data_IF_818342283725
#
_entry.id   IF_818342283725
#
_cell.length_a   1.000
_cell.length_b   1.000
_cell.length_c   1.000
_cell.angle_alpha   90.00
_cell.angle_beta   90.00
_cell.angle_gamma   90.00
#
_symmetry.space_group_name_H-M   'P 1'
#
loop_
_entity.id
_entity.type
_entity.pdbx_description
1 polymer ?
#
# COMPACT_ATOMS: atom_id res chain seq x y z
N UNK A 1 -0.92 28.38 15.98
CA UNK A 1 -2.17 27.51 15.70
C UNK A 1 -1.65 26.92 14.50
N UNK A 2 -1.43 26.05 14.52
CA UNK A 2 -0.98 24.45 13.52
C UNK A 2 -2.75 24.16 12.61
N UNK A 3 -3.01 24.30 12.76
CA UNK A 3 -4.18 23.90 11.70
C UNK A 3 -3.67 22.50 10.99
N UNK A 4 -4.09 21.64 11.48
CA UNK A 4 -3.73 20.09 11.14
C UNK A 4 -4.84 20.23 10.29
N UNK A 5 -4.51 19.72 9.09
CA UNK A 5 -5.63 19.85 8.02
C UNK A 5 -6.75 18.83 8.20
N UNK A 6 -7.75 18.99 8.22
CA UNK A 6 -8.58 18.15 8.35
C UNK A 6 -8.65 16.92 7.58
N UNK A 7 -8.18 14.82 8.28
CA UNK A 7 -7.94 13.94 6.95
C UNK A 7 -9.38 13.80 6.48
N UNK A 8 -10.46 14.49 6.49
CA UNK A 8 -11.76 14.00 6.08
C UNK A 8 -11.91 14.05 4.60
N UNK A 9 -11.23 15.24 3.81
CA UNK A 9 -10.60 15.33 2.78
C UNK A 9 -10.52 14.39 1.89
N UNK A 10 -8.79 14.00 2.26
CA UNK A 10 -8.26 13.12 1.15
C UNK A 10 -8.91 11.74 1.42
N UNK A 11 -9.85 10.96 2.78
CA UNK A 11 -10.32 10.02 2.70
C UNK A 11 -11.39 9.60 2.16
N UNK A 12 -12.22 10.70 1.37
CA UNK A 12 -13.73 10.44 0.80
C UNK A 12 -13.15 10.09 -0.55
N UNK A 13 -12.23 10.63 -1.20
CA UNK A 13 -11.79 9.69 -2.68
C UNK A 13 -11.62 8.76 -2.49
N UNK A 14 -10.75 7.90 -1.47
CA UNK A 14 -10.08 6.86 -1.79
C UNK A 14 -10.70 5.89 -1.28
N UNK A 15 -12.09 5.86 -0.61
CA UNK A 15 -13.04 5.64 -0.05
C UNK A 15 -13.30 4.89 1.81
N UNK A 16 -14.15 4.04 2.02
CA UNK A 16 -14.03 3.87 3.61
C UNK A 16 -13.00 2.63 4.30
N UNK A 17 -13.24 2.32 4.73
CA UNK A 17 -12.45 0.72 5.77
C UNK A 17 -12.68 -0.32 4.97
N UNK A 18 -14.05 -0.29 4.84
CA UNK A 18 -13.82 -1.69 3.70
C UNK A 18 -13.44 -1.72 2.73
N UNK A 19 -13.11 -0.50 1.60
CA UNK A 19 -11.89 -0.65 0.43
C UNK A 19 -11.17 -0.69 0.53
N UNK A 20 -10.25 0.03 1.94
CA UNK A 20 -8.73 -0.24 2.03
C UNK A 20 -8.53 -1.22 2.25
N UNK A 21 -9.64 -2.32 3.33
CA UNK A 21 -9.03 -3.36 3.76
C UNK A 21 -9.07 -4.67 2.65
N UNK A 22 -10.41 -4.34 1.28
CA UNK A 22 -10.57 -5.34 0.43
C UNK A 22 -9.39 -5.54 -0.50
N UNK A 23 -8.55 -3.99 -0.22
CA UNK A 23 -7.28 -3.81 -1.56
C UNK A 23 -6.44 -4.33 -0.73
N UNK A 24 -6.33 -4.65 0.48
CA UNK A 24 -5.38 -5.76 1.43
C UNK A 24 -5.62 -7.32 0.69
N UNK A 25 -6.31 -7.47 1.34
CA UNK A 25 -7.29 -9.08 1.63
C UNK A 25 -7.07 -9.60 0.39
N UNK A 26 -7.46 -9.33 -0.78
CA UNK A 26 -7.60 -9.82 -2.21
C UNK A 26 -6.28 -10.31 -2.74
N UNK A 27 -5.15 -9.39 -1.79
CA UNK A 27 -3.65 -9.46 -2.60
C UNK A 27 -3.26 -11.00 -1.91
N UNK A 28 -4.12 -11.81 -0.92
CA UNK A 28 -4.21 -13.15 -0.85
C UNK A 28 -4.78 -14.20 -1.74
N UNK A 29 -3.80 -14.50 -2.52
CA UNK A 29 -4.21 -15.50 -3.63
C UNK A 29 -5.14 -16.71 -3.88
N UNK A 30 -5.47 -16.99 -3.07
CA UNK A 30 -5.68 -18.50 -2.35
C UNK A 30 -6.36 -18.48 -1.08
N UNK A 31 -7.06 -16.89 -1.17
CA UNK A 31 -8.09 -16.80 0.13
C UNK A 31 -9.29 -16.24 -0.64
N UNK A 32 -10.20 -16.58 -0.16
CA UNK A 32 -11.89 -16.07 -0.67
C UNK A 32 -11.79 -15.03 0.10
N UNK A 33 -12.45 -13.87 -0.17
CA UNK A 33 -12.86 -12.35 0.49
C UNK A 33 -14.15 -12.86 0.59
N UNK A 34 -15.08 -12.25 1.67
CA UNK A 34 -16.59 -12.46 1.84
C UNK A 34 -16.90 -10.94 2.21
N UNK A 35 -18.03 -10.03 1.26
CA UNK A 35 -18.58 -8.81 1.72
C UNK A 35 -19.44 -9.24 2.53
N UNK A 36 -19.71 -8.79 3.85
CA UNK A 36 -20.51 -9.08 4.64
C UNK A 36 -21.52 -7.46 5.03
N UNK A 37 -22.84 -8.00 4.27
CA UNK A 37 -23.53 -6.61 4.28
C UNK A 37 -24.18 -6.42 2.63
N UNK A 38 -24.74 -5.28 2.73
CA UNK A 38 -26.02 -5.45 0.87
C UNK A 38 -25.01 -5.20 -0.36
N UNK A 39 -25.46 -5.63 -1.43
CA UNK A 39 -25.03 -5.75 -2.94
C UNK A 39 -24.20 -4.72 -3.42
N UNK A 40 -24.86 -4.25 -3.20
CA UNK A 40 -24.17 -2.32 -3.44
C UNK A 40 -22.93 -2.03 -2.77
N UNK A 41 -22.30 -2.59 -1.84
CA UNK A 41 -21.18 -2.35 -1.33
C UNK A 41 -20.28 -3.60 -1.91
N UNK A 42 -20.56 -4.41 -2.60
CA UNK A 42 -19.88 -5.75 -2.77
C UNK A 42 -19.72 -4.80 -4.55
N UNK A 43 -20.69 -4.97 -4.95
CA UNK A 43 -20.60 -4.03 -6.73
C UNK A 43 -19.68 -3.05 -6.75
N UNK A 44 -20.20 -2.01 -5.91
CA UNK A 44 -18.66 -0.80 -5.76
C UNK A 44 -17.60 -1.33 -5.96
N UNK A 45 -16.77 -1.93 -4.72
CA UNK A 45 -15.72 -2.20 -4.42
C UNK A 45 -15.27 -3.23 -5.79
N UNK A 46 -16.32 -4.23 -5.61
CA UNK A 46 -15.54 -5.03 -7.47
C UNK A 46 -15.42 -4.14 -8.25
N UNK A 47 -16.00 -3.20 -8.89
CA UNK A 47 -15.52 -2.22 -9.75
C UNK A 47 -14.41 -1.34 -9.88
N UNK A 48 -14.46 -1.04 -8.45
CA UNK A 48 -13.24 -0.25 -8.44
C UNK A 48 -11.89 -1.09 -8.76
N UNK A 49 -11.67 -2.82 -7.39
CA UNK A 49 -10.78 -3.44 -8.10
C UNK A 49 -10.97 -3.64 -9.61
N UNK A 50 -11.69 -4.17 -10.40
CA UNK A 50 -11.60 -4.23 -11.57
C UNK A 50 -11.00 -3.10 -12.53
N UNK A 51 -11.41 -2.38 -12.19
CA UNK A 51 -10.70 -1.24 -12.89
C UNK A 51 -9.52 -0.81 -12.72
N UNK A 52 -9.00 -1.10 -11.51
CA UNK A 52 -7.62 -0.60 -10.94
C UNK A 52 -6.66 -2.04 -11.58
N UNK A 53 -7.18 -3.12 -11.60
CA UNK A 53 -6.30 -4.49 -11.83
C UNK A 53 -6.19 -4.27 -13.82
N UNK A 54 -7.11 -4.11 -13.99
CA UNK A 54 -7.12 -3.46 -15.70
C UNK A 54 -6.14 -2.41 -16.22
N UNK A 55 -5.86 -1.70 -15.03
CA UNK A 55 -5.30 -0.43 -15.92
C UNK A 55 -3.46 -0.65 -15.11
N UNK A 56 -3.73 -2.00 -14.19
CA UNK A 56 -1.93 -2.30 -14.30
C UNK A 56 -1.58 -3.48 -14.85
N UNK A 57 -2.73 -3.87 -15.82
CA UNK A 57 -2.02 -5.00 -16.68
C UNK A 57 -2.53 -6.44 -15.96
N UNK A 58 -3.16 -6.43 -14.73
CA UNK A 58 -3.57 -7.72 -14.10
C UNK A 58 -4.61 -8.33 -14.40
N UNK A 59 -4.93 -9.52 -15.09
CA UNK A 59 -6.24 -10.09 -15.32
C UNK A 59 -6.67 -11.23 -14.98
N UNK A 60 -6.45 -11.00 -13.78
CA UNK A 60 -6.61 -12.41 -12.29
C UNK A 60 -7.67 -11.68 -11.53
N UNK A 61 -9.05 -11.95 -11.20
CA UNK A 61 -9.99 -11.42 -10.35
C UNK A 61 -9.53 -11.83 -9.46
N UNK A 62 -9.99 -10.94 -7.83
CA UNK A 62 -9.98 -11.45 -6.74
C UNK A 62 -10.86 -12.58 -6.37
N UNK A 63 -11.01 -13.35 -5.84
CA UNK A 63 -12.35 -14.33 -5.45
C UNK A 63 -13.16 -13.51 -4.10
N UNK A 64 -14.00 -12.66 -4.18
CA UNK A 64 -15.02 -11.99 -3.85
C UNK A 64 -16.43 -12.70 -3.99
N UNK A 65 -16.86 -12.75 -2.41
CA UNK A 65 -18.55 -13.22 -2.40
C UNK A 65 -19.39 -11.76 -1.62
N UNK A 66 -20.38 -12.04 -1.64
CA UNK A 66 -21.32 -11.11 -0.52
C UNK A 66 -22.15 -12.09 -0.26
N UNK A 67 -22.42 -11.73 1.05
CA UNK A 67 -23.98 -12.26 1.93
C UNK A 67 -25.34 -11.65 1.11
N UNK A 68 -25.09 -10.94 0.96
CA UNK A 68 -26.10 -10.14 -0.12
C UNK A 68 -27.20 -9.71 0.77
N UNK A 69 -27.07 -9.17 2.04
CA UNK A 69 -28.25 -8.93 2.99
C UNK A 69 -29.61 -8.36 2.55
N UNK A 70 -30.38 -9.05 3.22
CA UNK A 70 -31.44 -8.16 2.44
C UNK A 70 -32.47 -7.66 3.74
N UNK A 71 -33.77 -6.53 3.11
CA UNK A 71 -34.25 -6.30 4.49
C UNK A 71 -34.70 -7.19 5.65
N UNK A 72 -34.62 -8.32 5.73
CA UNK A 72 -35.06 -9.32 6.70
C UNK A 72 -33.81 -9.73 7.18
N UNK A 73 -33.11 -10.15 6.54
CA UNK A 73 -31.48 -10.10 7.49
C UNK A 73 -31.33 -8.56 8.26
N UNK A 74 -31.46 -7.53 7.72
CA UNK A 74 -31.21 -5.90 8.54
C UNK A 74 -32.43 -6.08 9.87
N UNK A 75 -33.39 -6.50 9.95
CA UNK A 75 -34.42 -6.95 10.94
C UNK A 75 -33.88 -7.73 11.73
N UNK A 76 -33.59 -9.35 11.50
CA UNK A 76 -33.65 -9.61 12.22
C UNK A 76 -31.94 -10.44 12.79
N UNK A 77 -31.08 -9.92 12.00
CA UNK A 77 -29.84 -10.37 12.24
C UNK A 77 -29.39 -11.40 10.78
N UNK A 78 -28.21 -10.86 10.06
CA UNK A 78 -27.25 -11.38 9.11
C UNK A 78 -26.44 -12.25 9.17
N UNK A 79 -26.38 -12.96 10.88
CA UNK A 79 -25.68 -14.08 11.09
C UNK A 79 -25.60 -15.71 10.68
N UNK A 80 -26.94 -15.81 10.13
CA UNK A 80 -27.16 -16.60 9.35
C UNK A 80 -26.68 -16.95 7.49
N UNK A 81 -26.97 -15.80 7.18
CA UNK A 81 -26.81 -15.19 5.94
C UNK A 81 -25.02 -15.55 5.80
N UNK A 82 -24.33 -14.80 6.68
CA UNK A 82 -22.41 -14.95 6.83
C UNK A 82 -22.84 -16.45 7.11
N UNK A 83 -22.88 -17.40 7.90
CA UNK A 83 -22.08 -18.98 7.89
C UNK A 83 -23.15 -19.45 7.10
N UNK A 84 -23.96 -19.07 5.72
CA UNK A 84 -24.06 -20.09 4.49
C UNK A 84 -23.46 -19.54 3.40
N UNK A 85 -22.85 -18.34 3.90
CA UNK A 85 -21.85 -17.79 2.61
C UNK A 85 -20.51 -18.22 2.86
N UNK A 86 -20.28 -18.61 4.31
CA UNK A 86 -18.93 -19.43 4.68
C UNK A 86 -18.67 -20.51 4.21
N UNK A 87 -20.00 -21.46 4.34
CA UNK A 87 -19.89 -22.63 3.60
C UNK A 87 -19.97 -22.83 2.90
N UNK A 88 -20.36 -21.63 1.53
CA UNK A 88 -20.49 -21.94 0.28
C UNK A 88 -18.94 -21.07 0.01
N UNK A 89 -18.35 -20.57 0.47
CA UNK A 89 -16.79 -19.92 -0.10
C UNK A 89 -16.07 -21.28 -0.08
N UNK A 90 -16.30 -22.24 1.38
CA UNK A 90 -15.62 -23.23 1.60
C UNK A 90 -15.86 -24.39 0.40
N UNK A 91 -16.59 -24.54 -0.42
CA UNK A 91 -16.78 -25.18 -1.21
C UNK A 91 -16.56 -25.14 -2.43
N UNK A 92 -15.83 -23.66 -2.65
CA UNK A 92 -15.94 -23.18 -3.95
C UNK A 92 -14.46 -23.69 -4.91
N UNK A 93 -14.45 -24.03 -5.98
CA UNK A 93 -12.90 -25.12 -6.50
C UNK A 93 -12.07 -23.83 -7.22
N UNK A 94 -10.75 -23.91 -6.84
CA UNK A 94 -9.79 -24.72 -6.30
C UNK A 94 -11.12 -24.24 -4.39
N UNK A 95 -10.60 -25.55 -3.59
CA UNK A 95 -10.20 -25.19 -2.07
C UNK A 95 -9.78 -23.35 -1.52
N UNK A 96 -10.20 -22.21 -0.59
CA UNK A 96 -9.52 -21.88 -0.29
C UNK A 96 -8.85 -22.32 0.93
N UNK A 97 -7.02 -21.17 1.57
CA UNK A 97 -6.45 -21.47 2.14
C UNK A 97 -7.35 -20.79 3.34
N UNK A 98 -7.44 -19.98 3.02
CA UNK A 98 -8.60 -18.85 4.37
C UNK A 98 -9.94 -17.94 4.17
N UNK A 99 -10.44 -17.68 4.85
CA UNK A 99 -11.70 -16.75 4.49
C UNK A 99 -11.21 -15.49 5.16
N UNK A 100 -10.99 -14.12 4.65
CA UNK A 100 -11.49 -12.96 5.42
C UNK A 100 -12.80 -12.43 5.00
N UNK A 101 -13.68 -12.21 6.09
CA UNK A 101 -14.81 -11.29 6.46
C UNK A 101 -14.61 -10.25 6.80
N UNK A 102 -15.19 -9.29 5.75
CA UNK A 102 -15.08 -8.25 6.08
C UNK A 102 -16.37 -7.41 5.67
N UNK A 103 -16.69 -6.77 7.19
CA UNK A 103 -18.15 -6.32 7.68
C UNK A 103 -18.73 -4.78 7.09
N UNK A 104 -19.57 -4.79 6.32
CA UNK A 104 -19.97 -3.02 5.80
C UNK A 104 -20.39 -2.24 6.94
N UNK A 105 -20.88 -1.17 7.13
CA UNK A 105 -21.30 -0.26 8.02
C UNK A 105 -22.73 -0.60 8.53
N UNK A 106 -23.68 -1.01 7.69
CA UNK A 106 -24.92 -1.94 7.99
C UNK A 106 -25.11 -2.64 9.02
N UNK A 107 -23.78 -4.07 8.93
CA UNK A 107 -23.76 -4.97 9.64
C UNK A 107 -23.53 -4.23 10.78
N UNK A 108 -22.18 -3.33 11.15
CA UNK A 108 -21.63 -2.83 12.40
C UNK A 108 -23.30 -2.14 13.37
N UNK A 109 -24.07 -1.19 12.48
CA UNK A 109 -24.93 -0.91 12.57
C UNK A 109 -26.25 -1.85 13.54
N UNK A 110 -26.60 -2.82 13.25
CA UNK A 110 -27.82 -4.09 13.18
C UNK A 110 -26.83 -5.02 14.61
N UNK A 111 -25.59 -4.66 14.87
CA UNK A 111 -24.92 -5.70 16.15
C UNK A 111 -24.74 -7.24 15.50
N UNK A 112 -24.57 -7.80 14.83
CA UNK A 112 -24.19 -8.55 13.91
C UNK A 112 -22.70 -9.26 14.69
N UNK A 113 -22.87 -10.39 15.34
CA UNK A 113 -21.16 -10.89 15.73
C UNK A 113 -21.17 -11.92 14.52
N UNK A 114 -20.04 -10.67 13.79
CA UNK A 114 -19.30 -11.42 12.49
C UNK A 114 -18.10 -11.98 13.08
N UNK A 115 -17.71 -11.80 14.42
CA UNK A 115 -16.65 -12.13 14.92
C UNK A 115 -16.61 -13.66 15.40
N UNK A 116 -17.58 -13.93 16.35
CA UNK A 116 -18.09 -15.31 17.29
C UNK A 116 -18.59 -15.88 16.03
N UNK A 117 -19.37 -15.75 14.89
CA UNK A 117 -19.50 -16.33 13.23
C UNK A 117 -18.08 -17.05 12.91
N UNK A 118 -17.21 -16.04 12.79
CA UNK A 118 -15.63 -16.25 11.87
C UNK A 118 -15.17 -17.13 12.91
N UNK A 119 -15.24 -17.12 14.36
CA UNK A 119 -14.43 -18.07 15.24
C UNK A 119 -15.00 -19.58 15.31
N UNK A 120 -15.56 -19.84 14.56
CA UNK A 120 -16.14 -21.72 14.60
C UNK A 120 -15.45 -21.58 13.63
N UNK A 121 -15.25 -23.70 14.56
CA UNK A 121 -13.63 -24.17 13.89
C UNK A 121 -14.30 -24.89 11.89
N UNK A 122 -12.97 -24.21 11.24
CA UNK A 122 -13.83 -24.89 9.99
C UNK A 122 -12.20 -25.48 9.11
N UNK A 123 -11.75 -26.06 9.50
CA UNK A 123 -10.64 -26.54 9.02
C UNK A 123 -9.33 -25.40 8.20
N UNK A 124 -10.46 -24.29 7.73
CA UNK A 124 -9.58 -23.45 7.47
C UNK A 124 -9.23 -22.21 8.32
N UNK A 125 -8.75 -20.71 8.21
CA UNK A 125 -8.91 -19.84 8.71
C UNK A 125 -9.82 -19.01 8.30
N UNK A 126 -10.53 -18.71 9.41
CA UNK A 126 -11.64 -17.91 8.82
C UNK A 126 -11.71 -16.41 9.50
N UNK A 127 -11.29 -15.45 8.80
CA UNK A 127 -10.77 -14.30 9.86
C UNK A 127 -11.97 -13.16 9.67
N UNK A 128 -12.60 -13.12 11.06
CA UNK A 128 -13.25 -11.27 10.43
C UNK A 128 -12.17 -10.18 9.97
N UNK A 129 -12.27 -8.95 9.88
CA UNK A 129 -11.44 -8.09 9.18
C UNK A 129 -12.33 -6.94 9.86
N UNK A 130 -11.73 -6.27 10.73
CA UNK A 130 -12.76 -5.07 11.47
C UNK A 130 -12.71 -3.82 10.84
N UNK A 131 -13.82 -3.89 9.70
CA UNK A 131 -14.28 -2.76 8.98
C UNK A 131 -15.24 -1.45 9.33
N UNK A 132 -16.21 -2.07 9.10
CA UNK A 132 -17.48 -1.30 9.72
C UNK A 132 -17.84 -0.35 8.44
N UNK A 133 -17.46 -0.08 7.38
CA UNK A 133 -17.73 0.95 6.12
C UNK A 133 -16.90 2.42 6.59
N UNK A 134 -17.98 3.22 6.68
CA UNK A 134 -17.66 4.70 7.01
C UNK A 134 -17.79 5.04 8.42
N UNK A 135 -18.44 3.93 9.05
CA UNK A 135 -18.66 4.01 10.64
C UNK A 135 -17.18 3.91 11.33
N UNK A 136 -16.42 2.83 10.62
CA UNK A 136 -14.87 2.27 11.04
C UNK A 136 -14.01 3.33 11.07
N UNK A 137 -13.82 4.13 9.86
CA UNK A 137 -12.96 5.13 9.48
C UNK A 137 -12.87 5.45 8.41
N UNK A 138 -11.52 5.98 8.05
CA UNK A 138 -10.89 6.10 6.62
C UNK A 138 -10.29 4.91 6.38
N UNK A 139 -10.08 4.94 4.66
CA UNK A 139 -9.54 4.36 3.82
C UNK A 139 -7.96 3.41 4.62
N UNK A 140 -6.96 4.29 4.94
CA UNK A 140 -6.03 3.42 5.68
C UNK A 140 -6.11 3.10 6.88
N UNK A 141 -7.50 2.79 7.72
CA UNK A 141 -7.82 2.24 8.60
C UNK A 141 -7.83 1.15 8.16
N UNK A 142 -9.18 0.45 6.95
CA UNK A 142 -9.22 -0.62 6.44
C UNK A 142 -8.08 -1.35 5.88
N UNK A 143 -7.03 -0.63 5.82
CA UNK A 143 -5.50 -1.36 5.29
C UNK A 143 -4.83 -1.30 6.03
N UNK A 144 -4.77 -0.59 7.42
CA UNK A 144 -4.11 -1.44 9.01
C UNK A 144 -4.73 -2.52 9.24
N UNK A 145 -5.90 -2.69 9.45
CA UNK A 145 -6.59 -3.76 10.10
C UNK A 145 -6.69 -4.99 9.16
N UNK A 146 -6.97 -4.83 7.60
CA UNK A 146 -6.65 -6.16 7.24
C UNK A 146 -4.87 -6.48 7.00
N UNK A 147 -4.06 -5.71 7.13
CA UNK A 147 -2.89 -6.01 7.16
C UNK A 147 -2.52 -6.72 8.63
N UNK A 148 -2.76 -6.42 9.65
CA UNK A 148 -2.78 -7.04 10.97
C UNK A 148 -3.56 -8.17 11.01
N UNK A 149 -4.67 -8.46 10.55
CA UNK A 149 -5.88 -9.41 10.12
C UNK A 149 -5.01 -10.45 9.40
N UNK A 150 -4.67 -10.12 8.37
CA UNK A 150 -3.71 -11.11 7.63
C UNK A 150 -2.68 -12.14 8.39
N UNK A 151 -1.86 -10.61 8.77
CA UNK A 151 -0.48 -11.33 9.77
C UNK A 151 -0.23 -11.81 11.20
N UNK A 152 -1.66 -12.01 11.58
CA UNK A 152 -2.62 -12.67 12.00
C UNK A 152 -1.79 -14.20 12.10
N UNK A 153 -2.52 -14.24 10.97
CA UNK A 153 -2.12 -16.22 10.28
C UNK A 153 -0.38 -16.62 10.80
N UNK A 154 0.50 -15.44 10.72
CA UNK A 154 2.11 -15.37 11.08
C UNK A 154 2.53 -16.17 12.11
N UNK A 155 3.21 -17.10 12.56
CA UNK A 155 3.97 -17.54 13.48
C UNK A 155 5.48 -16.82 13.87
N UNK A 156 5.16 -17.31 15.01
CA UNK A 156 6.88 -16.70 15.29
C UNK A 156 8.24 -17.49 14.99
N UNK A 157 9.23 -16.90 14.22
CA UNK A 157 10.08 -18.55 14.13
C UNK A 157 11.41 -17.67 14.93
N UNK A 158 12.13 -18.66 14.67
CA UNK A 158 13.67 -18.67 15.34
C UNK A 158 14.85 -18.11 14.53
N UNK A 159 14.31 -18.87 13.41
CA UNK A 159 15.20 -18.28 12.03
C UNK A 159 14.94 -17.14 11.69
N UNK A 160 16.15 -16.02 11.42
CA UNK A 160 15.83 -15.21 10.52
C UNK A 160 17.23 -15.38 9.78
N UNK A 161 16.57 -14.56 8.44
CA UNK A 161 17.27 -14.72 6.81
C UNK A 161 17.96 -13.07 7.19
N UNK A 162 19.07 -12.69 5.76
CA UNK A 162 19.22 -11.77 6.18
C UNK A 162 18.50 -10.89 4.57
N UNK A 163 17.13 -10.70 4.59
CA UNK A 163 16.14 -10.18 3.78
C UNK A 163 15.04 -9.40 4.43
N UNK A 164 14.47 -8.78 3.70
CA UNK A 164 13.54 -7.56 3.81
C UNK A 164 11.89 -7.59 3.46
N UNK A 165 11.17 -7.72 4.10
CA UNK A 165 9.61 -7.50 4.16
C UNK A 165 8.96 -6.36 3.69
N UNK A 166 8.74 -6.12 2.05
CA UNK A 166 7.97 -4.96 1.78
C UNK A 166 6.26 -4.64 2.40
N UNK A 167 5.84 -4.14 3.16
CA UNK A 167 4.56 -4.12 4.07
C UNK A 167 4.02 -3.29 3.70
N UNK A 168 2.68 -3.19 2.97
CA UNK A 168 1.20 -2.47 2.83
C UNK A 168 1.38 -2.53 1.24
N UNK A 169 2.32 -2.87 0.30
CA UNK A 169 1.42 -2.88 -1.20
C UNK A 169 0.08 -3.43 -1.37
N UNK A 170 -0.72 -2.67 -1.68
CA UNK A 170 -2.03 -3.22 -2.19
C UNK A 170 -2.32 -2.87 -3.20
N UNK A 171 -3.52 -3.31 -3.94
CA UNK A 171 -4.00 -3.74 -5.03
C UNK A 171 -4.88 -2.32 -5.59
N UNK A 172 -4.93 -1.12 -5.08
CA UNK A 172 -5.68 -0.42 -5.51
C UNK A 172 -4.44 0.97 -5.41
N UNK A 173 -3.32 0.77 -5.75
CA UNK A 173 -1.90 1.47 -6.17
C UNK A 173 -1.52 1.22 -7.51
N UNK A 174 -1.06 2.20 -7.85
CA UNK A 174 -0.21 2.33 -8.98
C UNK A 174 1.18 2.54 -9.49
N UNK A 175 2.32 1.41 -10.36
CA UNK A 175 3.40 1.39 -10.23
C UNK A 175 4.20 0.45 -8.75
N UNK A 176 3.77 0.03 -8.60
CA UNK A 176 3.72 -0.80 -7.42
C UNK A 176 4.92 -2.11 -7.56
N UNK A 177 5.09 -2.45 -8.91
CA UNK A 177 6.12 -3.81 -9.21
C UNK A 177 7.32 -2.83 -9.76
N UNK A 178 7.12 -1.63 -10.13
CA UNK A 178 8.48 -1.05 -10.36
C UNK A 178 8.81 -0.45 -9.04
N UNK A 179 7.95 0.20 -7.72
CA UNK A 179 8.45 0.77 -6.63
C UNK A 179 9.03 -0.61 -6.30
N UNK A 180 8.55 -1.76 -5.94
CA UNK A 180 9.10 -2.95 -5.45
C UNK A 180 10.00 -3.02 -5.77
N UNK A 181 10.35 -3.00 -7.42
CA UNK A 181 12.02 -3.42 -8.28
C UNK A 181 13.08 -2.13 -7.36
N UNK A 182 12.64 -1.06 -7.86
CA UNK A 182 13.70 -0.02 -6.95
C UNK A 182 14.00 -0.44 -5.41
N UNK A 183 12.66 -1.01 -4.52
CA UNK A 183 13.48 -1.19 -3.24
C UNK A 183 14.36 -2.54 -3.37
N UNK A 184 14.11 -3.54 -4.02
CA UNK A 184 15.30 -4.42 -4.43
C UNK A 184 16.33 -4.12 -4.95
N UNK A 185 16.42 -3.43 -5.93
CA UNK A 185 17.72 -3.04 -6.23
C UNK A 185 18.26 -2.26 -5.00
N UNK A 186 18.01 -1.37 -4.49
CA UNK A 186 18.55 -0.63 -3.37
C UNK A 186 19.14 -1.62 -2.46
N UNK A 187 17.66 -2.32 -1.93
CA UNK A 187 18.14 -3.52 -0.85
C UNK A 187 19.72 -4.71 -1.10
N UNK A 188 19.56 -4.70 -2.88
CA UNK A 188 20.58 -5.87 -3.15
C UNK A 188 21.93 -4.90 -2.98
N UNK A 189 22.22 -3.51 -3.30
CA UNK A 189 23.47 -3.18 -3.02
C UNK A 189 23.96 -3.38 -1.52
N UNK A 190 23.63 -3.76 -0.89
CA UNK A 190 23.73 -4.34 0.56
C UNK A 190 23.75 -5.76 1.04
N UNK A 191 23.64 -6.49 -0.18
CA UNK A 191 23.19 -7.86 -0.04
C UNK A 191 22.54 -8.71 0.26
N UNK A 192 20.99 -7.47 0.75
CA UNK A 192 19.62 -7.95 1.78
C UNK A 192 18.97 -8.27 0.16
N UNK A 193 18.28 -9.40 0.78
CA UNK A 193 17.39 -9.94 -0.32
C UNK A 193 15.51 -9.60 -0.09
N UNK A 194 14.79 -9.58 -0.85
CA UNK A 194 13.59 -9.65 -0.69
C UNK A 194 12.17 -11.22 0.16
N UNK A 195 12.28 -10.90 1.08
CA UNK A 195 12.04 -12.28 1.50
C UNK A 195 9.89 -12.28 1.15
N UNK A 196 9.34 -11.12 1.44
CA UNK A 196 7.99 -11.37 1.12
C UNK A 196 7.57 -9.60 0.59
N UNK A 197 6.73 -9.86 -0.02
CA UNK A 197 5.96 -8.47 -0.61
C UNK A 197 4.36 -8.98 0.15
N UNK A 198 4.85 -8.43 1.39
CA UNK A 198 3.50 -8.91 2.24
C UNK A 198 2.43 -7.16 2.21
N UNK A 199 1.71 -7.02 2.09
CA UNK A 199 0.31 -8.54 1.43
C UNK A 199 0.44 -8.33 -0.81
N UNK A 200 1.33 -8.54 -1.13
CA UNK A 200 0.94 -8.33 -2.72
C UNK A 200 1.36 -9.79 -3.29
N UNK A 201 0.00 -10.35 -3.52
CA UNK A 201 0.09 -11.37 -4.76
C UNK A 201 0.68 -13.08 -3.83
N UNK A 202 0.86 -12.80 -2.44
CA UNK A 202 1.21 -13.76 -1.33
C UNK A 202 0.11 -15.22 -1.36
N UNK A 203 0.17 -16.08 -1.06
CA UNK A 203 -0.29 -17.24 -0.35
C UNK A 203 -0.14 -17.48 0.86
N UNK A 204 -1.63 -17.89 1.51
CA UNK A 204 -1.86 -17.90 3.10
C UNK A 204 -1.01 -18.74 3.67
N UNK A 205 -0.08 -19.64 3.26
CA UNK A 205 1.27 -20.43 3.21
C UNK A 205 2.42 -19.31 3.58
N UNK A 206 2.35 -18.49 2.44
CA UNK A 206 3.51 -17.38 2.24
C UNK A 206 3.60 -16.89 3.91
N UNK A 207 2.04 -16.26 4.56
CA UNK A 207 2.49 -15.61 5.80
C UNK A 207 3.32 -16.09 6.66
N UNK A 208 3.11 -17.74 6.82
CA UNK A 208 4.35 -17.99 8.00
C UNK A 208 5.51 -17.48 7.71
N UNK A 209 6.34 -17.34 6.52
CA UNK A 209 7.57 -16.77 6.38
C UNK A 209 7.81 -15.27 6.82
N UNK A 210 6.68 -14.37 7.07
CA UNK A 210 6.70 -13.20 7.28
C UNK A 210 7.74 -12.71 8.46
N UNK A 211 7.74 -13.67 9.65
CA UNK A 211 8.63 -13.38 10.78
C UNK A 211 10.28 -13.93 10.54
N UNK A 212 10.65 -14.26 9.22
CA UNK A 212 12.04 -14.61 8.67
C UNK A 212 12.49 -13.67 8.39
N UNK A 213 11.95 -12.61 8.04
CA UNK A 213 12.83 -11.07 7.53
C UNK A 213 14.17 -10.65 8.60
N UNK A 214 14.64 -10.17 8.74
CA UNK A 214 15.69 -9.11 9.45
C UNK A 214 15.05 -7.64 9.77
N UNK A 215 14.16 -7.26 8.63
CA UNK A 215 13.62 -6.04 8.70
C UNK A 215 12.27 -6.21 7.64
N UNK A 216 11.38 -4.90 8.13
CA UNK A 216 9.99 -4.60 7.49
C UNK A 216 9.97 -3.60 7.02
N UNK A 217 9.70 -3.34 5.62
CA UNK A 217 9.75 -2.35 5.41
C UNK A 217 8.29 -1.70 4.79
N UNK A 218 8.19 -0.46 5.68
CA UNK A 218 6.68 -0.10 5.59
C UNK A 218 6.87 0.33 4.10
N UNK A 219 5.18 0.43 3.56
CA UNK A 219 5.52 1.31 2.42
C UNK A 219 5.35 2.99 2.89
N UNK A 220 4.97 3.43 3.78
CA UNK A 220 4.31 5.22 4.34
C UNK A 220 4.26 4.59 5.54
N UNK A 221 4.37 5.77 6.31
CA UNK A 221 4.55 6.14 7.66
C UNK A 221 2.89 5.58 8.42
N UNK A 222 2.02 6.07 7.61
CA UNK A 222 0.42 5.90 8.14
C UNK A 222 0.51 4.11 8.77
N UNK A 223 1.42 3.60 8.50
CA UNK A 223 1.43 2.15 9.13
C UNK A 223 2.08 1.60 9.95
N UNK A 224 2.49 2.66 10.94
CA UNK A 224 3.79 2.54 11.82
C UNK A 224 2.77 1.99 13.03
N UNK A 225 1.43 1.76 13.02
CA UNK A 225 1.02 0.78 13.86
C UNK A 225 1.20 -0.94 13.34
N UNK A 226 1.00 -0.59 12.75
CA UNK A 226 1.33 -2.47 12.12
C UNK A 226 3.19 -2.67 12.50
N UNK A 227 3.46 -1.94 11.74
CA UNK A 227 5.12 -2.19 11.76
C UNK A 227 5.33 -2.29 13.64
N UNK A 228 4.63 -1.90 14.26
CA UNK A 228 5.18 -1.99 16.15
C UNK A 228 4.10 -3.21 16.34
N UNK A 229 3.19 -3.56 15.59
CA UNK A 229 2.47 -5.09 15.90
C UNK A 229 3.26 -6.08 15.39
N UNK A 230 4.34 -5.96 14.17
CA UNK A 230 4.78 -7.04 14.12
C UNK A 230 6.09 -7.30 14.59
N UNK A 231 6.75 -6.14 15.08
CA UNK A 231 8.04 -5.95 15.70
C UNK A 231 7.26 -6.79 17.08
N UNK A 232 6.49 -6.61 17.58
CA UNK A 232 5.93 -7.03 19.51
C UNK A 232 5.75 -8.52 18.97
N UNK A 233 5.51 -9.17 18.03
CA UNK A 233 4.89 -10.18 17.65
C UNK A 233 5.88 -11.45 17.35
N UNK A 234 6.79 -10.38 15.61
CA UNK A 234 7.59 -11.68 15.69
C UNK A 234 9.13 -11.27 16.26
N UNK A 235 9.38 -10.10 16.49
CA UNK A 235 10.69 -9.62 16.91
C UNK A 235 11.38 -8.76 15.69
N UNK A 236 10.63 -8.57 14.40
CA UNK A 236 11.56 -7.82 13.05
C UNK A 236 11.09 -6.96 13.53
N UNK A 237 12.37 -5.72 13.33
CA UNK A 237 12.37 -4.40 13.42
C UNK A 237 11.57 -3.76 11.94
N UNK A 238 11.98 -2.36 11.58
CA UNK A 238 10.88 -1.99 10.84
C UNK A 238 11.40 -0.43 10.24
N UNK A 239 11.73 -0.14 9.24
CA UNK A 239 12.09 1.24 8.71
C UNK A 239 10.65 1.54 8.21
N UNK A 240 9.95 3.02 8.73
CA UNK A 240 9.04 3.56 8.56
C UNK A 240 8.32 4.05 7.48
N UNK A 241 9.02 3.81 5.84
CA UNK A 241 8.38 4.25 5.09
C UNK A 241 9.42 3.60 3.88
N UNK A 242 9.04 3.38 2.57
CA UNK A 242 9.82 3.37 1.27
C UNK A 242 10.36 5.30 1.09
N UNK A 243 11.85 4.90 0.74
CA UNK A 243 12.80 5.92 0.36
C UNK A 243 11.92 6.88 -0.47
N UNK A 244 12.01 7.99 -0.34
CA UNK A 244 11.18 9.15 -1.24
C UNK A 244 12.98 10.59 -1.25
N UNK A 245 12.70 11.36 -2.63
CA UNK A 245 13.99 11.87 -3.00
C UNK A 245 15.54 11.58 -3.11
N UNK A 246 15.87 12.05 -3.34
CA UNK A 246 17.58 11.90 -3.79
C UNK A 246 18.43 12.10 -1.75
N UNK A 247 18.05 12.65 -1.14
CA UNK A 247 18.67 12.10 0.55
C UNK A 247 17.86 11.33 1.28
N UNK A 248 16.68 11.28 0.97
CA UNK A 248 16.23 10.19 1.27
C UNK A 248 16.21 8.69 1.04
N UNK A 249 16.61 8.57 -0.44
CA UNK A 249 17.15 7.11 -0.66
C UNK A 249 18.19 7.04 -0.02
N UNK A 250 19.36 7.57 -0.05
CA UNK A 250 20.55 7.65 1.09
C UNK A 250 20.44 7.18 2.25
N UNK A 251 19.90 7.91 2.75
CA UNK A 251 19.41 7.67 4.34
C UNK A 251 18.58 6.12 4.49
N UNK A 252 17.81 5.40 3.59
CA UNK A 252 17.19 4.86 3.12
C UNK A 252 18.21 3.61 3.76
N UNK A 253 19.49 3.47 2.55
CA UNK A 253 20.68 2.68 2.51
C UNK A 253 21.21 2.35 3.60
N UNK A 254 21.15 3.49 4.67
CA UNK A 254 22.13 4.00 5.58
C UNK A 254 21.15 2.96 6.70
N UNK A 255 19.95 3.04 6.71
CA UNK A 255 19.47 2.75 7.96
C UNK A 255 18.80 0.85 7.52
N UNK A 256 18.95 0.87 6.62
CA UNK A 256 18.75 -0.75 6.45
C UNK A 256 20.49 -1.53 6.58
N UNK A 257 20.99 -0.87 5.92
CA UNK A 257 22.40 -1.34 6.42
C UNK A 257 22.86 -1.74 8.15
N UNK A 258 21.92 -0.46 8.52
CA UNK A 258 22.30 0.18 10.17
C UNK A 258 21.59 -1.37 10.95
N UNK A 259 20.32 -1.62 10.52
CA UNK A 259 19.43 -2.31 10.82
C UNK A 259 19.84 -3.83 10.81
N UNK A 260 20.12 -4.22 9.44
CA UNK A 260 20.63 -5.57 9.29
C UNK A 260 22.03 -6.10 9.73
N UNK A 261 22.77 -4.76 10.12
CA UNK A 261 24.74 -5.29 10.75
C UNK A 261 25.55 -5.51 9.33
N UNK A 262 24.85 -4.55 8.37
CA UNK A 262 25.92 -4.37 6.73
C UNK A 262 26.30 -3.32 6.72
N UNK A 263 27.21 -2.81 6.57
CA UNK A 263 28.63 -1.28 6.48
C UNK A 263 27.85 -1.41 5.04
N UNK A 264 26.64 0.21 5.16
CA UNK A 264 26.11 0.85 3.96
C UNK A 264 26.66 1.50 3.09
N UNK A 265 28.14 1.79 3.51
CA UNK A 265 29.02 3.13 2.81
C UNK A 265 28.99 2.64 1.61
N UNK A 266 29.52 1.82 0.70
CA UNK A 266 29.77 1.51 -0.37
C UNK A 266 28.61 1.82 -1.45
N UNK A 267 27.15 1.38 -0.77
CA UNK A 267 26.58 1.04 -1.36
C UNK A 267 25.73 2.39 -1.54
N UNK A 268 26.07 3.55 -0.49
CA UNK A 268 25.60 4.50 -0.52
C UNK A 268 26.17 5.74 -1.61
N UNK A 269 27.92 5.46 -1.50
CA UNK A 269 28.32 5.79 -2.50
C UNK A 269 28.20 5.11 -3.74
N UNK A 270 27.62 4.21 -4.18
CA UNK A 270 27.16 3.96 -6.00
C UNK A 270 25.99 4.62 -5.86
N UNK A 271 25.08 4.50 -4.94
CA UNK A 271 23.38 5.30 -4.74
C UNK A 271 24.05 6.59 -5.76
N UNK A 272 24.96 7.36 -4.77
CA UNK A 272 25.34 9.03 -4.81
C UNK A 272 25.50 8.79 -6.28
N UNK A 273 26.52 8.10 -6.98
CA UNK A 273 27.00 8.04 -8.59
C UNK A 273 25.97 8.02 -9.27
N UNK A 274 24.90 6.49 -9.14
CA UNK A 274 24.13 6.76 -9.91
C UNK A 274 22.75 7.61 -10.09
N UNK A 275 22.45 8.27 -8.67
CA UNK A 275 21.76 9.91 -8.77
C UNK A 275 22.42 10.64 -9.91
N UNK A 276 23.83 11.44 -9.52
CA UNK A 276 24.33 12.06 -10.29
C UNK A 276 24.38 11.85 -12.09
N UNK A 277 24.31 10.27 -12.39
CA UNK A 277 24.34 9.69 -13.91
C UNK A 277 22.57 10.19 -13.96
N UNK A 278 21.85 9.88 -13.38
CA UNK A 278 20.60 10.05 -13.46
C UNK A 278 20.17 11.27 -13.87
N UNK A 279 20.55 12.49 -13.16
CA UNK A 279 20.20 13.95 -13.01
C UNK A 279 20.93 14.59 -14.02
N UNK A 280 22.57 13.81 -14.88
CA UNK A 280 22.91 14.99 -15.63
C UNK A 280 22.33 14.04 -17.21
N UNK A 281 21.04 13.19 -17.14
CA UNK A 281 20.38 12.76 -18.41
C UNK A 281 18.94 14.04 -18.77
N UNK A 282 19.24 15.44 -17.72
CA UNK A 282 18.29 16.01 -17.38
C UNK A 282 18.52 17.52 -17.39
N UNK A 283 20.23 17.70 -17.89
CA UNK A 283 20.81 18.49 -17.82
C UNK A 283 20.10 19.66 -19.22
N UNK A 284 19.37 19.39 -19.97
CA UNK A 284 18.39 20.16 -20.97
C UNK A 284 17.40 20.76 -20.35
N UNK A 285 17.41 20.72 -19.42
CA UNK A 285 15.78 21.45 -18.71
C UNK A 285 16.24 22.64 -17.35
N UNK A 286 17.64 23.05 -17.28
CA UNK A 286 18.32 23.50 -16.46
C UNK A 286 18.34 25.23 -16.49
N UNK A 287 17.78 25.90 -15.75
CA UNK A 287 17.49 27.29 -16.05
C UNK A 287 15.97 27.35 -16.66
N UNK A 288 15.05 26.15 -16.52
CA UNK A 288 13.51 26.05 -16.90
C UNK A 288 12.94 26.97 -15.89
N UNK A 289 12.04 27.34 -16.26
CA UNK A 289 10.62 28.04 -15.14
C UNK A 289 9.56 27.20 -15.10
N UNK A 290 9.17 26.87 -13.87
CA UNK A 290 7.68 25.83 -13.50
C UNK A 290 7.31 26.27 -12.27
N UNK A 291 6.00 25.99 -12.22
CA UNK A 291 4.92 26.31 -11.85
C UNK A 291 4.00 25.04 -11.12
N UNK A 292 4.30 24.33 -9.75
CA UNK A 292 3.73 23.69 -9.03
C UNK A 292 2.15 23.43 -9.13
N UNK A 293 1.44 22.73 -9.33
CA UNK A 293 0.14 22.88 -8.66
C UNK A 293 -0.27 21.33 -8.36
N UNK A 294 -1.31 21.34 -7.00
CA UNK A 294 -1.77 20.38 -6.99
C UNK A 294 -2.46 19.38 -7.93
N UNK A 295 -2.30 17.94 -7.48
CA UNK A 295 -2.20 17.12 -8.72
C UNK A 295 -3.89 17.26 -9.45
N UNK A 296 -4.72 17.44 -8.02
CA UNK A 296 -6.12 17.71 -7.97
C UNK A 296 -6.97 19.13 -7.09
N UNK A 297 -7.67 19.38 -7.79
CA UNK A 297 -8.51 21.02 -7.22
C UNK A 297 -8.79 20.81 -5.55
N UNK A 298 -9.28 19.31 -5.57
CA UNK A 298 -9.69 18.86 -4.35
C UNK A 298 -8.72 18.36 -2.78
N UNK A 299 -7.31 18.30 -3.48
CA UNK A 299 -6.27 17.47 -2.97
C UNK A 299 -5.08 18.25 -2.91
N UNK A 300 -4.71 18.58 -1.45
CA UNK A 300 -3.32 18.82 -1.44
C UNK A 300 -2.30 18.51 -1.46
N UNK A 301 -1.54 18.87 -1.92
CA UNK A 301 -0.14 17.85 -2.35
C UNK A 301 0.41 17.56 -0.92
N UNK A 302 1.08 16.28 -1.11
CA UNK A 302 1.50 15.16 -0.03
C UNK A 302 2.77 16.12 0.47
N UNK A 303 3.51 16.38 1.40
CA UNK A 303 4.48 17.29 2.19
C UNK A 303 5.72 16.49 1.83
N UNK A 304 5.81 14.90 1.68
CA UNK A 304 6.85 14.01 1.03
C UNK A 304 7.00 14.59 -0.37
N UNK A 305 5.92 14.56 -1.14
CA UNK A 305 5.94 15.01 -2.66
C UNK A 305 6.98 16.20 -2.85
N UNK A 306 6.12 17.68 -1.95
CA UNK A 306 6.77 18.59 -1.85
C UNK A 306 8.11 19.04 -2.03
N UNK A 307 8.63 18.25 -0.95
CA UNK A 307 10.14 18.25 0.04
C UNK A 307 10.89 17.61 -1.50
N UNK A 308 10.19 16.47 -2.47
CA UNK A 308 11.23 15.84 -3.50
C UNK A 308 11.03 16.78 -4.23
N UNK A 309 9.68 17.60 -4.64
CA UNK A 309 9.97 18.74 -6.17
C UNK A 309 10.97 19.69 -5.64
N UNK A 310 11.24 19.88 -4.27
CA UNK A 310 11.94 20.91 -3.89
C UNK A 310 13.66 20.67 -4.03
N UNK A 311 13.35 19.25 -3.67
CA UNK A 311 15.27 18.48 -3.59
C UNK A 311 15.71 18.92 -5.24
N UNK A 312 14.75 18.39 -6.08
CA UNK A 312 14.83 18.01 -7.79
C UNK A 312 14.89 19.76 -8.25
N UNK A 313 14.07 20.52 -7.97
CA UNK A 313 13.98 21.65 -8.22
C UNK A 313 15.88 22.52 -8.31
N UNK A 314 16.34 22.15 -6.72
CA UNK A 314 17.97 22.52 -7.07
C UNK A 314 19.04 21.88 -7.43
N UNK A 315 18.29 20.66 -7.62
CA UNK A 315 19.53 19.53 -8.42
C UNK A 315 19.58 19.90 -9.70
N UNK A 316 18.65 20.15 -10.64
CA UNK A 316 18.82 20.66 -12.03
C UNK A 316 18.70 22.58 -12.40
N UNK A 317 18.82 22.96 -11.26
CA UNK A 317 19.21 24.81 -11.29
C UNK A 317 17.51 24.75 -12.13
N UNK A 318 16.61 24.52 -11.91
CA UNK A 318 14.96 25.52 -12.05
C UNK A 318 14.73 26.30 -11.37
N UNK A 319 14.37 27.62 -12.12
CA UNK A 319 13.18 28.46 -11.31
C UNK A 319 11.73 28.26 -11.24
N UNK A 320 11.19 28.31 -10.13
CA UNK A 320 10.00 27.90 -9.76
C UNK A 320 9.57 29.66 -10.12
N UNK A 321 8.15 29.82 -10.72
CA UNK A 321 7.94 30.96 -11.24
C UNK A 321 6.19 30.65 -11.52
N UNK A 322 5.63 31.22 -11.24
CA UNK A 322 4.11 31.51 -11.45
C UNK A 322 3.14 31.39 -12.69
N UNK A 323 4.32 32.04 -13.75
CA UNK A 323 4.32 31.91 -15.08
C UNK A 323 4.88 31.04 -15.79
N UNK A 324 5.74 30.32 -15.21
CA UNK A 324 6.35 28.84 -15.40
C UNK A 324 5.43 27.87 -16.27
N UNK A 325 5.75 26.59 -16.49
CA UNK A 325 5.47 25.34 -17.23
C UNK A 325 4.77 24.79 -16.03
N UNK A 326 3.41 24.55 -15.76
CA UNK A 326 2.57 24.08 -14.93
C UNK A 326 2.88 22.62 -15.25
N UNK A 327 3.58 22.01 -14.13
CA UNK A 327 4.06 20.31 -13.35
C UNK A 327 3.46 20.08 -12.20
N UNK A 328 2.11 19.15 -12.49
CA UNK A 328 1.25 18.84 -11.28
C UNK A 328 2.44 18.15 -10.05
N UNK A 329 2.20 18.48 -8.48
CA UNK A 329 2.79 17.44 -7.63
C UNK A 329 2.99 16.16 -8.02
N UNK A 330 3.33 15.08 -7.90
CA UNK A 330 3.08 13.55 -7.74
C UNK A 330 2.52 13.31 -6.43
N UNK A 331 1.73 12.12 -7.38
CA UNK A 331 0.89 11.17 -6.02
C UNK A 331 0.86 10.11 -6.18
N UNK A 332 1.09 9.24 -5.33
CA UNK A 332 2.30 9.85 -4.04
C UNK A 332 3.95 10.19 -4.58
N UNK A 333 4.25 10.24 -3.42
CA UNK A 333 5.79 10.48 -3.55
C UNK A 333 6.47 9.09 -4.50
N UNK A 334 7.25 10.27 -5.51
CA UNK A 334 8.24 9.25 -5.75
C UNK A 334 9.09 7.80 -5.42
N UNK A 335 9.14 6.68 -5.74
CA UNK A 335 10.53 5.58 -4.65
C UNK A 335 11.11 5.53 -5.06
N UNK A 336 12.40 5.87 -4.40
CA UNK A 336 13.63 6.08 -5.07
C UNK A 336 14.15 7.04 -5.89
N UNK A 337 15.79 6.46 -6.63
CA UNK A 337 16.26 7.00 -7.41
C UNK A 337 15.20 6.78 -9.01
N UNK A 338 14.96 5.76 -9.24
CA UNK A 338 14.24 5.40 -10.38
C UNK A 338 12.46 6.04 -10.23
N UNK A 339 12.12 5.94 -9.52
CA UNK A 339 11.33 6.81 -9.36
C UNK A 339 11.30 8.34 -9.82
N UNK A 340 11.96 8.59 -9.24
CA UNK A 340 12.75 10.14 -9.41
C UNK A 340 13.33 10.87 -10.99
N UNK A 341 13.66 9.54 -11.50
CA UNK A 341 13.64 9.63 -13.17
C UNK A 341 12.43 9.43 -13.56
N UNK A 342 11.38 8.69 -13.30
CA UNK A 342 10.23 8.77 -14.16
C UNK A 342 9.30 10.35 -13.93
N UNK A 343 9.44 10.94 -12.74
CA UNK A 343 8.92 12.06 -12.58
C UNK A 343 9.49 12.97 -13.51
N UNK A 344 10.80 12.99 -13.20
CA UNK A 344 11.78 14.18 -13.96
C UNK A 344 11.43 13.99 -16.18
N UNK A 345 11.26 12.93 -16.29
CA UNK A 345 10.98 12.80 -17.55
C UNK A 345 9.65 13.21 -18.18
N UNK A 346 8.44 13.11 -17.03
CA UNK A 346 7.63 13.73 -17.08
C UNK A 346 7.21 15.32 -17.60
N UNK A 347 8.51 15.87 -16.41
CA UNK A 347 8.77 17.16 -15.93
C UNK A 347 9.28 17.45 -17.60
N UNK A 348 10.46 17.35 -18.08
CA UNK A 348 11.30 17.26 -19.24
C UNK A 348 10.04 17.21 -20.72
N UNK A 349 9.09 16.38 -20.77
CA UNK A 349 7.79 16.04 -21.69
C UNK A 349 6.97 17.39 -21.62
N UNK A 350 6.93 18.13 -20.62
CA UNK A 350 5.79 19.35 -20.17
C UNK A 350 6.62 20.59 -20.72
N UNK A 351 7.96 20.79 -19.69
CA UNK A 351 8.97 21.90 -20.26
C UNK A 351 9.01 21.69 -22.00
N UNK A 352 9.64 21.00 -22.15
CA UNK A 352 9.67 20.85 -23.96
C UNK A 352 8.41 21.06 -24.85
N UNK A 353 7.60 20.56 -23.89
CA UNK A 353 6.03 20.92 -25.04
C UNK A 353 5.51 22.27 -25.04
N UNK A 354 5.48 22.88 -23.75
CA UNK A 354 5.67 24.17 -23.65
C UNK A 354 6.71 25.34 -24.85
N UNK A 355 8.01 25.00 -24.84
CA UNK A 355 8.81 25.56 -26.04
C UNK A 355 8.52 25.62 -27.54
N UNK A 356 7.61 24.57 -27.57
CA UNK A 356 7.33 24.23 -29.23
C UNK A 356 6.31 24.66 -29.59
N UNK A 357 5.81 25.42 -28.60
CA UNK A 357 4.11 25.92 -29.13
C UNK A 357 4.23 28.03 -28.51
#
# INVERSE_FOLDING_TARGET
MSSNPSPLNSSRFEGCTLTGALSVATEVRDAVCIIHGPSGCTHHNFSLLHATLLSNDRLELPRLLSTRLTENDIIFGGEDALEATITRALSVSPAPASVFVLSTCIVDTIGDDTAGVCAKPRGVPVVAVPTAGFLGGVFETGVRNALSAVAALALPTAETTLTANLVGEKNLEYGVDENAAEIARLLSRLGIGVNLRFVRGITTRDVERLGSAAVNILREPTLRPVGDDLKRRLGTPYIDSFPAGLAGTRRFIEEAGRICGVDPSGAVEEERAYQGEMLGQFSDVAGSRICFKSPHPMLEADPGAEAVCAECVEALDLAVDPDGVVIPFPYPAPVGTAGLGRMLHRWRVLIRGKRRG
#
